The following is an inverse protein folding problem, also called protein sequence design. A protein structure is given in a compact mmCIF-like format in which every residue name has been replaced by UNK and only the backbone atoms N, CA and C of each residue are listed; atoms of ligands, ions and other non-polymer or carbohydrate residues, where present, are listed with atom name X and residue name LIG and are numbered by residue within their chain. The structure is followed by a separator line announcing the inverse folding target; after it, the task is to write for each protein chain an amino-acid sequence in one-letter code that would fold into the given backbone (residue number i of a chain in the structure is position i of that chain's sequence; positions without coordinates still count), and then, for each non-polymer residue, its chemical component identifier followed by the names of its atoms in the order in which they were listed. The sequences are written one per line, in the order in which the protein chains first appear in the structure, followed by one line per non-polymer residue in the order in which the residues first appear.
data_IF_658964022487
#
_entry.id   IF_658964022487
#
_cell.length_a   1.000
_cell.length_b   1.000
_cell.length_c   1.000
_cell.angle_alpha   90.00
_cell.angle_beta   90.00
_cell.angle_gamma   90.00
#
_symmetry.space_group_name_H-M   'P 1'
#
loop_
_entity.id
_entity.type
_entity.pdbx_description
1 polymer ?
#
# COMPACT_ATOMS: atom_id res chain seq x y z
N UNK A 1 14.46 29.21 1.70
CA UNK A 1 14.96 30.57 0.66
C UNK A 1 15.72 30.70 -0.62
N UNK A 2 16.45 29.70 -0.54
CA UNK A 2 17.37 29.45 -1.61
C UNK A 2 16.07 28.93 -2.79
N UNK A 3 15.18 28.21 -2.85
CA UNK A 3 14.10 28.18 -3.94
C UNK A 3 12.90 29.24 -4.14
N UNK A 4 12.85 30.05 -3.72
CA UNK A 4 12.21 31.05 -3.37
C UNK A 4 12.84 32.01 -4.58
N UNK A 5 13.75 32.36 -4.30
CA UNK A 5 14.68 33.03 -5.16
C UNK A 5 14.51 32.59 -7.08
N UNK A 6 14.75 30.80 -6.88
CA UNK A 6 13.70 31.15 -8.58
C UNK A 6 12.68 31.12 -8.69
N UNK A 7 11.69 31.85 -7.79
CA UNK A 7 10.24 32.33 -8.71
C UNK A 7 10.31 34.05 -8.68
N UNK A 8 11.54 34.25 -8.65
CA UNK A 8 12.18 35.81 -9.49
C UNK A 8 10.32 36.74 -8.88
N UNK A 9 10.71 37.02 -7.27
CA UNK A 9 9.28 37.54 -7.18
C UNK A 9 9.21 39.00 -7.56
N UNK A 10 10.84 39.39 -7.09
CA UNK A 10 11.19 40.69 -7.36
C UNK A 10 10.82 41.69 -8.89
N UNK A 11 10.41 40.81 -9.38
CA UNK A 11 10.51 40.70 -11.33
C UNK A 11 8.80 41.22 -11.66
N UNK A 12 7.98 40.74 -10.39
CA UNK A 12 6.63 41.14 -10.31
C UNK A 12 5.66 42.29 -10.15
N UNK A 13 4.49 42.42 -10.89
CA UNK A 13 4.13 43.94 -10.89
C UNK A 13 2.67 43.72 -9.18
N UNK A 14 2.64 44.51 -9.03
CA UNK A 14 1.72 44.39 -7.85
C UNK A 14 0.10 43.81 -7.84
N UNK A 15 -0.09 43.40 -8.80
CA UNK A 15 -1.58 42.81 -9.28
C UNK A 15 -1.21 41.22 -9.66
N UNK A 16 0.07 40.98 -9.80
CA UNK A 16 0.84 39.60 -10.13
C UNK A 16 1.11 38.95 -8.99
N UNK A 17 1.85 40.30 -7.90
CA UNK A 17 2.24 39.62 -6.55
C UNK A 17 0.91 39.49 -5.99
N UNK A 18 -0.22 40.17 -5.91
CA UNK A 18 -1.31 39.38 -5.10
C UNK A 18 -2.04 38.29 -5.53
N UNK A 19 -2.07 38.02 -7.31
CA UNK A 19 -2.65 36.81 -7.28
C UNK A 19 -1.33 35.30 -7.65
N UNK A 20 -0.65 35.78 -7.21
CA UNK A 20 0.76 34.69 -7.00
C UNK A 20 0.73 34.27 -5.46
N UNK A 21 0.23 35.52 -4.61
CA UNK A 21 0.21 35.10 -3.38
C UNK A 21 -0.60 34.01 -2.78
N UNK A 22 -2.17 34.68 -3.51
CA UNK A 22 -3.43 33.87 -3.35
C UNK A 22 -3.61 32.31 -4.41
N UNK A 23 -2.47 32.11 -5.03
CA UNK A 23 -2.72 31.02 -5.78
C UNK A 23 -1.50 29.98 -4.81
N UNK A 24 -0.41 30.10 -4.26
CA UNK A 24 0.57 29.81 -3.38
C UNK A 24 -0.31 29.50 -2.33
N UNK A 25 -1.11 30.86 -1.29
CA UNK A 25 -1.81 29.64 -0.54
C UNK A 25 -2.84 28.91 -0.40
N UNK A 26 -3.47 28.85 -1.95
CA UNK A 26 -4.18 27.66 -2.09
C UNK A 26 -3.92 26.61 -2.43
N UNK A 27 -2.62 26.10 -2.90
CA UNK A 27 -1.79 25.47 -3.31
C UNK A 27 -1.08 24.93 -1.77
N UNK A 28 -0.59 25.33 -0.71
CA UNK A 28 -0.31 25.51 0.97
C UNK A 28 -1.34 25.01 1.44
N UNK A 29 -2.64 25.41 1.07
CA UNK A 29 -3.22 24.45 1.87
C UNK A 29 -3.84 23.02 1.55
N UNK A 30 -3.73 22.82 0.58
CA UNK A 30 -4.05 21.57 -0.56
C UNK A 30 -3.01 20.53 0.14
N UNK A 31 -1.61 21.33 -0.21
CA UNK A 31 -0.28 20.13 0.66
C UNK A 31 -0.14 19.93 2.14
N UNK A 32 -0.82 20.91 2.28
CA UNK A 32 -1.26 20.35 4.46
C UNK A 32 -2.01 19.96 4.28
N UNK A 33 -3.09 19.60 3.81
CA UNK A 33 -4.39 18.74 3.85
C UNK A 33 -3.22 17.37 3.33
N UNK A 34 -2.45 16.97 2.13
CA UNK A 34 -2.14 15.77 1.96
C UNK A 34 -1.43 14.99 2.97
N UNK A 35 -0.35 16.31 3.19
CA UNK A 35 0.53 16.00 4.57
C UNK A 35 -0.35 15.35 5.86
N UNK A 36 -1.50 16.03 5.76
CA UNK A 36 -1.83 15.25 7.03
C UNK A 36 -2.58 13.53 6.76
N UNK A 37 -3.30 13.55 5.57
CA UNK A 37 -3.52 12.30 4.95
C UNK A 37 -2.03 11.42 5.12
N UNK A 38 -1.13 12.02 4.53
CA UNK A 38 0.43 11.21 4.96
C UNK A 38 0.57 10.92 5.76
N UNK A 39 0.35 11.96 7.39
CA UNK A 39 0.60 11.28 8.76
C UNK A 39 -0.19 10.03 9.15
N UNK A 40 -1.91 10.38 8.82
CA UNK A 40 -2.57 9.42 9.25
C UNK A 40 -2.18 7.55 9.29
N UNK A 41 -1.15 7.55 7.80
CA UNK A 41 -0.83 6.43 7.58
C UNK A 41 0.29 5.92 8.59
N UNK A 42 0.86 6.65 9.01
CA UNK A 42 1.91 6.48 9.91
C UNK A 42 1.86 5.32 10.61
N UNK A 43 0.91 5.22 11.55
CA UNK A 43 0.85 4.21 12.58
C UNK A 43 0.48 2.35 11.53
N UNK A 44 -0.36 2.61 10.41
CA UNK A 44 0.33 1.54 9.69
C UNK A 44 1.16 1.34 8.94
N UNK A 45 1.92 2.18 8.44
CA UNK A 45 3.37 2.23 8.09
C UNK A 45 4.53 1.51 9.15
N UNK A 46 4.34 1.66 10.62
CA UNK A 46 5.12 1.43 11.23
C UNK A 46 4.89 -0.33 11.76
N UNK A 47 4.12 -1.26 11.29
CA UNK A 47 3.52 -2.54 11.64
C UNK A 47 4.06 -2.84 10.22
N UNK A 48 4.77 -4.51 10.53
CA UNK A 48 4.61 -5.04 12.21
C UNK A 48 5.41 -4.37 12.84
N UNK A 49 4.71 -4.19 14.19
CA UNK A 49 6.01 -3.48 15.46
C UNK A 49 6.89 -4.45 15.91
N UNK A 50 8.11 -4.16 16.56
CA UNK A 50 9.43 -4.95 16.94
C UNK A 50 10.08 -6.12 15.71
N UNK A 51 10.84 -6.61 16.27
CA UNK A 51 11.85 -7.06 15.59
C UNK A 51 11.09 -8.72 14.90
N UNK A 52 10.90 -8.63 13.39
CA UNK A 52 10.48 -9.75 12.70
C UNK A 52 11.12 -10.96 12.64
N UNK A 53 12.11 -10.91 13.24
CA UNK A 53 12.95 -12.19 12.86
C UNK A 53 12.96 -13.08 14.34
N UNK A 54 12.57 -11.85 15.38
CA UNK A 54 12.18 -12.42 16.30
C UNK A 54 10.54 -13.15 17.14
N UNK A 55 9.98 -12.08 16.10
CA UNK A 55 8.54 -12.90 16.00
C UNK A 55 8.52 -14.21 15.62
N UNK A 56 9.16 -14.38 14.49
CA UNK A 56 9.36 -15.75 13.93
C UNK A 56 9.95 -16.58 14.29
N UNK A 57 10.47 -16.58 15.18
CA UNK A 57 11.49 -16.88 15.99
C UNK A 57 10.43 -17.79 17.11
N UNK A 58 9.78 -17.08 17.82
CA UNK A 58 8.74 -17.44 18.79
C UNK A 58 7.85 -18.01 17.93
N UNK A 59 7.10 -17.92 16.87
CA UNK A 59 6.17 -18.34 16.07
C UNK A 59 6.61 -20.19 15.89
N UNK A 60 7.90 -19.86 14.91
CA UNK A 60 8.42 -21.20 15.06
C UNK A 60 8.82 -22.51 16.19
N UNK A 61 9.40 -21.46 17.00
CA UNK A 61 9.93 -22.64 18.25
C UNK A 61 9.74 -22.40 19.69
N UNK A 62 8.65 -20.75 19.79
CA UNK A 62 8.17 -20.45 21.19
C UNK A 62 9.15 -19.57 21.82
N UNK A 63 10.09 -19.24 21.50
CA UNK A 63 11.19 -18.81 22.10
C UNK A 63 12.05 -17.57 21.07
N UNK A 64 12.32 -16.41 21.72
CA UNK A 64 12.55 -15.52 20.04
C UNK A 64 14.19 -15.34 19.75
N UNK A 65 15.22 -16.32 20.98
CA UNK A 65 15.77 -16.51 21.11
C UNK A 65 16.71 -18.04 20.90
N UNK A 66 15.77 -18.72 20.50
CA UNK A 66 15.99 -19.81 19.85
C UNK A 66 16.07 -20.28 18.55
N UNK A 67 16.74 -21.37 17.95
CA UNK A 67 16.94 -21.74 16.88
C UNK A 67 16.92 -23.33 16.70
N UNK A 68 16.51 -23.69 15.43
CA UNK A 68 16.15 -24.83 15.16
C UNK A 68 17.08 -25.92 15.82
N UNK A 69 18.59 -26.20 15.95
CA UNK A 69 19.53 -26.58 16.68
C UNK A 69 19.16 -26.43 18.43
N UNK A 70 18.56 -25.56 18.72
CA UNK A 70 18.56 -25.10 20.23
C UNK A 70 17.00 -24.86 20.82
N UNK A 71 16.33 -25.28 20.07
CA UNK A 71 14.85 -25.70 20.84
C UNK A 71 14.57 -26.66 21.49
N UNK A 72 13.71 -26.01 22.53
CA UNK A 72 13.50 -27.04 23.90
C UNK A 72 12.15 -27.88 24.17
N UNK A 73 11.91 -28.92 24.29
CA UNK A 73 10.58 -29.49 24.19
C UNK A 73 9.71 -28.69 25.18
N UNK A 74 10.07 -28.19 26.18
CA UNK A 74 9.66 -27.32 27.39
C UNK A 74 8.80 -25.77 26.69
N UNK A 75 9.23 -25.18 25.49
CA UNK A 75 8.87 -24.06 25.32
C UNK A 75 8.32 -24.19 23.67
N UNK A 76 8.12 -25.99 23.11
CA UNK A 76 7.45 -26.46 22.40
C UNK A 76 5.93 -25.87 22.16
N UNK A 77 5.13 -26.47 23.40
CA UNK A 77 3.98 -27.24 23.71
C UNK A 77 3.63 -25.70 24.41
N UNK A 78 2.02 -25.56 24.73
CA UNK A 78 1.53 -25.12 25.51
C UNK A 78 1.07 -25.49 26.95
N UNK A 79 1.48 -25.16 28.16
CA UNK A 79 1.72 -26.15 29.32
C UNK A 79 2.79 -26.93 29.59
N UNK A 80 4.08 -27.20 28.59
CA UNK A 80 4.84 -27.79 28.52
C UNK A 80 4.69 -28.97 28.25
N UNK A 81 5.90 -29.68 27.89
CA UNK A 81 6.17 -31.13 27.17
C UNK A 81 5.44 -32.33 27.49
N UNK A 82 4.67 -33.23 27.27
CA UNK A 82 3.97 -34.28 28.06
C UNK A 82 3.95 -35.59 26.81
N UNK A 83 3.24 -36.40 27.08
CA UNK A 83 3.13 -37.70 26.20
C UNK A 83 2.81 -37.33 24.80
N UNK A 84 2.80 -37.86 24.03
CA UNK A 84 2.45 -37.89 22.64
C UNK A 84 0.99 -37.84 22.28
N UNK A 85 0.18 -38.65 22.83
CA UNK A 85 -0.79 -38.76 22.31
C UNK A 85 -2.04 -37.48 23.28
N UNK A 86 -0.94 -36.70 24.49
CA UNK A 86 -1.36 -36.16 25.06
C UNK A 86 -1.20 -34.59 24.57
N UNK A 87 -0.18 -34.45 23.59
CA UNK A 87 0.38 -33.30 22.75
C UNK A 87 -0.69 -33.30 21.92
N UNK A 88 -0.58 -34.59 20.90
CA UNK A 88 -0.46 -34.50 19.15
C UNK A 88 -2.27 -34.56 19.59
N UNK A 89 -3.00 -35.04 20.51
CA UNK A 89 -4.72 -35.25 20.20
C UNK A 89 -5.26 -34.49 21.65
N UNK A 90 -6.29 -34.32 21.35
CA UNK A 90 -7.59 -33.28 22.53
C UNK A 90 -8.89 -32.68 21.81
N UNK A 91 -9.30 -31.88 22.95
CA UNK A 91 -9.92 -30.64 22.42
C UNK A 91 -9.38 -30.09 21.73
N UNK A 92 -9.74 -29.37 20.52
CA UNK A 92 -8.96 -28.21 19.85
C UNK A 92 -9.56 -26.95 20.81
N UNK A 93 -10.03 -26.68 21.52
CA UNK A 93 -10.10 -25.20 22.39
C UNK A 93 -8.96 -25.26 23.31
N UNK A 94 -8.53 -26.71 24.09
CA UNK A 94 -7.61 -26.65 25.09
C UNK A 94 -6.35 -27.26 24.19
N UNK A 95 -5.80 -27.10 23.15
CA UNK A 95 -5.36 -27.57 22.22
C UNK A 95 -3.69 -27.25 22.57
N UNK A 96 -2.44 -27.75 22.76
CA UNK A 96 -1.19 -27.58 23.47
C UNK A 96 -0.02 -27.61 22.26
N UNK A 97 -0.45 -27.50 20.83
CA UNK A 97 0.12 -26.75 19.96
C UNK A 97 0.67 -25.67 20.07
N UNK A 98 1.71 -25.18 19.84
CA UNK A 98 2.01 -23.48 20.52
C UNK A 98 2.81 -22.91 18.89
N UNK A 99 3.57 -24.20 18.85
CA UNK A 99 4.80 -23.59 17.81
C UNK A 99 4.85 -24.47 16.68
N UNK A 100 5.05 -23.74 15.66
CA UNK A 100 5.50 -25.07 14.26
C UNK A 100 6.19 -26.09 14.45
N UNK A 101 7.56 -26.04 15.39
CA UNK A 101 8.61 -27.11 15.26
C UNK A 101 7.57 -28.75 16.56
N UNK A 102 6.85 -27.84 17.43
CA UNK A 102 5.56 -28.95 17.95
C UNK A 102 4.96 -29.48 17.07
N UNK A 103 4.45 -28.99 16.69
CA UNK A 103 3.55 -29.60 15.27
C UNK A 103 4.08 -30.24 14.32
N UNK A 104 5.03 -30.02 13.97
CA UNK A 104 6.42 -30.74 13.22
C UNK A 104 6.62 -32.23 13.81
N UNK A 105 6.93 -31.75 15.25
CA UNK A 105 7.09 -32.83 15.98
C UNK A 105 5.42 -33.78 16.04
N UNK A 106 5.22 -33.64 16.10
CA UNK A 106 3.69 -34.37 15.88
C UNK A 106 3.35 -35.49 15.07
N UNK A 107 4.15 -34.36 13.69
CA UNK A 107 3.86 -35.03 12.20
C UNK A 107 4.48 -36.18 11.71
N UNK A 108 5.69 -36.09 12.47
CA UNK A 108 7.09 -36.61 12.00
C UNK A 108 7.47 -38.07 12.88
N UNK A 109 7.23 -37.38 14.28
CA UNK A 109 7.66 -38.84 15.44
C UNK A 109 7.03 -39.99 15.68
N UNK A 110 7.49 -40.99 15.69
CA UNK A 110 7.19 -42.63 16.32
C UNK A 110 7.53 -42.51 17.76
N UNK A 111 6.34 -43.16 18.45
CA UNK A 111 6.26 -43.45 19.51
C UNK A 111 7.42 -44.46 20.21
N UNK A 112 7.45 -45.95 19.24
CA UNK A 112 8.36 -46.67 19.47
C UNK A 112 9.68 -47.00 18.50
N UNK A 113 10.63 -47.53 18.99
CA UNK A 113 11.46 -47.63 17.86
C UNK A 113 11.63 -48.56 16.66
N UNK A 114 10.38 -49.77 16.68
CA UNK A 114 10.05 -50.42 15.65
C UNK A 114 8.57 -49.47 15.13
N UNK A 115 8.41 -48.24 15.12
CA UNK A 115 6.94 -47.32 14.28
C UNK A 115 7.88 -47.13 13.19
N UNK A 116 7.10 -46.43 12.50
CA UNK A 116 7.20 -45.84 10.99
C UNK A 116 8.31 -44.28 11.31
N UNK A 117 9.75 -44.82 10.90
CA UNK A 117 10.43 -43.77 10.76
C UNK A 117 10.35 -42.61 10.06
N UNK A 118 9.81 -43.49 8.96
CA UNK A 118 10.19 -42.52 7.15
C UNK A 118 8.33 -41.72 7.00
N UNK A 119 7.78 -41.07 8.02
CA UNK A 119 6.45 -40.33 8.09
C UNK A 119 6.34 -39.40 6.82
N UNK A 120 7.62 -38.46 7.44
CA UNK A 120 8.20 -37.49 7.02
C UNK A 120 8.61 -37.29 5.71
N UNK A 121 8.74 -38.54 5.04
CA UNK A 121 10.04 -38.80 3.91
C UNK A 121 10.80 -39.79 3.76
N UNK A 122 10.85 -40.76 2.34
CA UNK A 122 11.74 -41.59 2.56
C UNK A 122 13.11 -41.23 3.04
N UNK A 123 13.33 -40.26 2.56
CA UNK A 123 15.18 -39.87 2.73
C UNK A 123 14.52 -39.00 4.16
N UNK A 124 13.46 -38.30 5.05
CA UNK A 124 13.79 -38.08 6.09
C UNK A 124 13.62 -38.93 7.10
N UNK A 125 14.36 -40.14 7.41
CA UNK A 125 14.33 -41.43 8.03
C UNK A 125 14.36 -40.77 9.70
N UNK A 126 13.92 -40.78 10.79
CA UNK A 126 13.97 -40.71 11.78
C UNK A 126 14.70 -41.37 12.52
N UNK A 127 16.20 -41.42 12.83
CA UNK A 127 17.22 -42.01 13.43
C UNK A 127 17.29 -42.47 14.45
N UNK A 128 17.04 -41.42 15.66
CA UNK A 128 17.17 -41.58 17.06
C UNK A 128 15.91 -40.94 17.72
N UNK A 129 15.62 -40.27 17.59
CA UNK A 129 14.07 -39.43 18.25
C UNK A 129 12.92 -40.33 18.65
N UNK A 130 12.50 -41.13 19.41
CA UNK A 130 11.33 -41.73 19.98
C UNK A 130 10.27 -40.78 21.10
N UNK A 131 9.14 -40.42 20.66
CA UNK A 131 8.15 -39.62 21.13
C UNK A 131 7.41 -41.08 22.24
N UNK A 132 7.80 -41.20 23.43
CA UNK A 132 7.09 -42.15 24.23
C UNK A 132 5.55 -41.68 24.24
N UNK A 133 4.33 -42.93 24.10
CA UNK A 133 2.94 -42.33 24.27
C UNK A 133 2.47 -42.02 25.88
N UNK A 134 3.81 -42.37 26.60
CA UNK A 134 3.15 -42.35 28.37
C UNK A 134 4.29 -40.79 28.88
N UNK A 135 4.90 -40.77 27.94
CA UNK A 135 5.94 -39.74 28.91
C UNK A 135 6.25 -38.43 27.95
N UNK A 136 6.93 -37.46 28.33
CA UNK A 136 7.23 -36.22 28.35
C UNK A 136 8.32 -36.31 26.98
N UNK A 137 8.68 -36.07 25.78
CA UNK A 137 9.91 -36.04 25.02
C UNK A 137 11.03 -35.29 25.76
N UNK A 138 12.80 -35.71 25.33
CA UNK A 138 13.55 -34.90 25.20
C UNK A 138 13.31 -33.93 24.31
N UNK A 139 14.64 -33.13 24.08
CA UNK A 139 14.61 -32.14 23.04
C UNK A 139 15.05 -32.62 21.46
N UNK A 140 15.46 -33.57 21.62
CA UNK A 140 15.65 -33.96 20.37
C UNK A 140 14.46 -34.71 19.22
N UNK A 141 13.77 -35.01 20.51
CA UNK A 141 12.15 -35.09 19.35
C UNK A 141 12.06 -34.12 18.96
N UNK A 142 12.11 -32.67 19.27
CA UNK A 142 12.08 -31.85 18.35
C UNK A 142 12.73 -31.57 17.16
N UNK A 143 14.20 -31.78 17.76
CA UNK A 143 15.01 -30.93 16.69
C UNK A 143 15.67 -32.10 15.61
N UNK A 144 15.74 -33.15 15.51
CA UNK A 144 15.95 -34.25 14.98
C UNK A 144 15.15 -34.52 13.81
N UNK A 145 13.53 -34.01 13.46
CA UNK A 145 12.27 -33.76 12.23
C UNK A 145 13.08 -32.18 11.72
N UNK A 146 13.46 -31.51 12.15
CA UNK A 146 13.49 -29.84 12.18
C UNK A 146 14.87 -29.98 11.02
N UNK A 147 16.10 -30.97 11.03
CA UNK A 147 17.16 -31.37 10.49
C UNK A 147 16.80 -31.42 8.95
N UNK A 148 15.41 -31.72 8.28
CA UNK A 148 15.19 -32.63 6.99
C UNK A 148 14.25 -30.63 6.38
N UNK A 149 13.89 -29.84 7.07
CA UNK A 149 13.46 -29.07 6.68
C UNK A 149 14.96 -27.90 5.76
N UNK A 150 13.86 -27.87 4.54
CA UNK A 150 15.25 -26.95 3.71
C UNK A 150 15.27 -25.21 4.37
N UNK A 151 16.10 -24.96 4.37
CA UNK A 151 16.34 -23.66 4.60
C UNK A 151 16.33 -23.09 3.37
N UNK A 152 14.69 -22.61 2.98
CA UNK A 152 14.84 -21.58 1.95
C UNK A 152 14.60 -20.25 3.04
N UNK A 153 15.13 -18.99 2.48
CA UNK A 153 14.59 -17.38 2.45
C UNK A 153 14.32 -16.60 1.79
N UNK A 154 13.25 -16.59 1.57
CA UNK A 154 12.89 -15.55 0.06
C UNK A 154 13.22 -14.10 0.26
N UNK A 155 13.31 -13.72 -0.36
CA UNK A 155 14.29 -12.01 -0.60
C UNK A 155 13.20 -11.49 0.16
N UNK A 156 11.83 -11.31 0.37
CA UNK A 156 11.65 -10.27 1.18
C UNK A 156 9.82 -11.36 1.63
N UNK A 157 9.16 -10.62 2.74
CA UNK A 157 8.32 -11.70 3.61
C UNK A 157 7.11 -10.71 3.17
N UNK A 158 6.03 -11.22 2.82
CA UNK A 158 4.71 -10.28 1.91
C UNK A 158 3.66 -10.95 3.09
N UNK A 159 2.61 -10.33 3.31
CA UNK A 159 0.98 -10.56 3.59
C UNK A 159 0.77 -12.22 2.80
N UNK A 160 0.65 -11.81 1.50
CA UNK A 160 0.34 -12.91 0.56
C UNK A 160 0.75 -14.18 0.82
N UNK A 161 2.12 -14.13 1.05
CA UNK A 161 3.30 -15.26 1.11
C UNK A 161 2.91 -16.21 2.69
N UNK A 162 2.17 -15.46 3.31
CA UNK A 162 1.79 -15.90 4.67
C UNK A 162 0.85 -16.49 4.99
N UNK A 163 -0.30 -15.77 4.13
CA UNK A 163 -2.03 -16.23 3.90
C UNK A 163 -1.69 -17.80 3.01
N UNK A 164 -0.68 -17.19 2.07
CA UNK A 164 -0.81 -19.19 0.87
C UNK A 164 -0.19 -19.86 1.62
N UNK A 165 1.04 -19.76 2.43
CA UNK A 165 1.76 -20.47 3.81
C UNK A 165 0.18 -21.36 4.44
N UNK A 166 -0.73 -20.76 5.18
CA UNK A 166 -1.43 -21.21 5.89
C UNK A 166 -2.67 -21.60 5.11
N UNK A 167 -3.16 -21.27 4.15
CA UNK A 167 -4.37 -21.99 3.30
C UNK A 167 -3.58 -23.22 2.84
N UNK A 168 -2.25 -23.59 2.46
CA UNK A 168 -1.33 -24.44 1.89
C UNK A 168 -1.57 -25.41 3.20
N UNK A 169 -1.56 -25.23 4.25
CA UNK A 169 -1.58 -26.17 5.23
C UNK A 169 -2.87 -27.14 5.53
N UNK A 170 -3.91 -25.70 5.72
CA UNK A 170 -5.49 -26.02 5.96
C UNK A 170 -5.80 -26.99 5.14
N UNK A 171 -5.82 -26.86 3.85
CA UNK A 171 -6.01 -28.24 2.76
C UNK A 171 -5.54 -29.50 3.09
N UNK A 172 -4.54 -29.47 4.07
CA UNK A 172 -3.77 -31.04 4.36
C UNK A 172 -4.99 -31.41 5.86
N UNK A 173 -5.75 -30.56 6.24
CA UNK A 173 -6.78 -30.98 7.34
C UNK A 173 -7.83 -32.08 6.89
N UNK A 174 -7.84 -32.88 7.20
CA UNK A 174 -9.24 -33.98 7.01
C UNK A 174 -10.18 -33.60 7.62
N UNK A 175 -10.97 -33.82 7.93
CA UNK A 175 -12.47 -33.82 8.61
C UNK A 175 -13.10 -35.23 9.18
N UNK A 176 -13.00 -35.95 9.62
CA UNK A 176 -13.64 -37.03 10.44
C UNK A 176 -15.04 -36.21 11.58
N UNK A 177 -16.58 -36.37 11.06
CA UNK A 177 -17.04 -36.18 12.07
C UNK A 177 -17.29 -34.49 12.05
N UNK A 178 -17.07 -34.29 13.50
CA UNK A 178 -16.71 -32.82 14.12
C UNK A 178 -15.15 -32.42 14.06
N UNK A 179 -14.15 -33.62 14.30
CA UNK A 179 -12.77 -33.54 14.16
C UNK A 179 -12.20 -33.11 12.95
N UNK A 180 -11.12 -32.45 13.40
CA UNK A 180 -9.75 -31.90 12.31
C UNK A 180 -8.67 -33.02 12.37
N UNK A 181 -8.21 -33.55 11.80
CA UNK A 181 -6.95 -34.65 11.83
C UNK A 181 -6.02 -34.01 10.25
N UNK A 182 -5.03 -33.78 11.26
CA UNK A 182 -3.53 -33.65 9.97
C UNK A 182 -2.20 -34.18 10.06
N UNK A 183 -2.36 -34.63 9.11
CA UNK A 183 -0.64 -36.20 9.24
C UNK A 183 -2.18 -37.52 8.47
N UNK A 184 -1.43 -38.37 8.88
CA UNK A 184 -1.79 -39.76 8.80
C UNK A 184 -2.72 -40.90 9.74
N UNK A 185 -3.74 -40.11 9.58
CA UNK A 185 -4.98 -41.65 10.64
C UNK A 185 -4.70 -43.02 10.10
N UNK A 186 -4.97 -44.07 11.15
CA UNK A 186 -5.31 -45.23 10.27
C UNK A 186 -6.50 -45.75 11.19
N UNK A 187 -6.66 -45.86 12.46
CA UNK A 187 -7.71 -45.92 13.18
C UNK A 187 -8.27 -44.68 13.71
N UNK A 188 -8.41 -44.66 14.71
CA UNK A 188 -9.24 -43.44 15.60
C UNK A 188 -8.25 -42.26 16.39
N UNK A 189 -6.83 -42.36 16.55
CA UNK A 189 -6.07 -42.05 17.56
C UNK A 189 -4.98 -41.41 17.09
N UNK A 190 -4.38 -40.48 17.44
CA UNK A 190 -2.57 -40.29 17.05
C UNK A 190 -2.13 -40.58 17.86
N UNK A 191 -1.51 -41.50 18.28
CA UNK A 191 -0.63 -42.24 19.11
C UNK A 191 1.05 -42.38 18.37
N UNK A 192 1.40 -42.19 17.39
CA UNK A 192 2.69 -42.02 16.80
C UNK A 192 3.34 -43.28 16.05
N UNK A 193 2.32 -44.33 15.70
CA UNK A 193 2.10 -45.72 15.41
C UNK A 193 1.67 -45.83 14.49
N UNK A 194 2.12 -47.30 13.74
CA UNK A 194 1.57 -47.57 12.52
C UNK A 194 0.00 -47.93 12.37
N UNK A 195 -0.08 -48.66 13.75
CA UNK A 195 -1.74 -49.21 13.80
C UNK A 195 -2.65 -48.28 14.14
N UNK A 196 -2.16 -46.98 14.79
CA UNK A 196 -3.20 -45.75 15.17
C UNK A 196 -3.21 -44.56 14.28
N UNK A 197 -1.93 -44.01 13.85
CA UNK A 197 -1.65 -42.43 13.33
C UNK A 197 -0.65 -42.03 13.94
N UNK A 198 0.20 -41.18 13.04
CA UNK A 198 0.82 -40.35 13.16
C UNK A 198 0.73 -39.03 12.63
N UNK A 199 -0.13 -38.43 13.31
CA UNK A 199 -0.47 -36.72 12.99
C UNK A 199 -1.00 -36.03 14.06
N UNK A 200 -1.79 -35.35 13.83
CA UNK A 200 -2.48 -34.52 15.23
C UNK A 200 -4.15 -35.06 14.73
N UNK A 201 -4.55 -35.00 15.84
CA UNK A 201 -6.59 -34.92 16.03
C UNK A 201 -6.48 -34.15 17.20
N UNK A 202 -7.55 -33.15 16.47
CA UNK A 202 -8.30 -32.06 17.51
C UNK A 202 -9.64 -32.21 17.33
N UNK A 203 -10.17 -33.07 18.50
CA UNK A 203 -11.79 -32.94 18.90
C UNK A 203 -12.67 -31.80 18.68
N UNK A 204 -13.68 -31.48 18.04
CA UNK A 204 -14.61 -30.28 17.61
C UNK A 204 -13.62 -28.86 17.01
N UNK A 205 -12.44 -29.65 16.15
CA UNK A 205 -11.95 -28.32 15.29
C UNK A 205 -12.50 -28.36 13.76
N UNK A 206 -13.67 -28.89 13.54
CA UNK A 206 -13.66 -28.80 12.35
C UNK A 206 -15.62 -28.86 12.46
N UNK A 207 -16.10 -28.58 13.81
CA UNK A 207 -17.56 -28.74 14.02
C UNK A 207 -18.58 -28.03 12.85
N UNK A 208 -17.87 -27.17 12.27
CA UNK A 208 -19.00 -26.61 11.36
C UNK A 208 -19.19 -26.72 9.71
N UNK A 209 -17.58 -28.15 9.81
CA UNK A 209 -17.49 -29.07 8.19
C UNK A 209 -16.25 -28.20 8.29
N UNK A 210 -15.78 -27.36 8.50
CA UNK A 210 -14.48 -26.93 8.41
C UNK A 210 -13.88 -26.60 9.38
N UNK A 211 -12.28 -26.75 9.30
CA UNK A 211 -11.33 -26.60 9.78
C UNK A 211 -10.09 -25.58 10.26
N UNK A 212 -10.43 -24.42 11.03
CA UNK A 212 -9.75 -23.15 10.74
C UNK A 212 -8.23 -23.76 11.94
N UNK A 213 -7.29 -23.40 10.76
CA UNK A 213 -5.89 -23.68 10.99
C UNK A 213 -5.45 -22.76 12.24
N UNK A 214 -6.50 -21.49 12.42
CA UNK A 214 -5.69 -20.59 13.47
C UNK A 214 -6.56 -20.49 14.88
N UNK A 215 -7.46 -21.81 14.90
CA UNK A 215 -7.54 -22.71 15.79
C UNK A 215 -6.09 -22.89 16.83
N UNK A 216 -4.99 -22.98 16.09
CA UNK A 216 -3.35 -23.48 16.24
C UNK A 216 -3.07 -22.16 17.13
N UNK A 217 -2.31 -22.40 18.17
CA UNK A 217 -1.70 -20.78 18.70
C UNK A 217 -0.65 -20.29 17.13
N UNK A 218 0.22 -21.17 16.81
CA UNK A 218 1.35 -20.54 16.15
C UNK A 218 0.83 -19.98 14.77
N UNK A 219 -0.58 -20.87 14.28
CA UNK A 219 -1.40 -20.15 12.78
C UNK A 219 -1.95 -18.88 13.15
N UNK A 220 -2.34 -18.66 14.36
CA UNK A 220 -3.11 -17.91 14.90
C UNK A 220 -1.76 -16.56 14.55
N UNK A 221 -1.00 -16.42 15.47
CA UNK A 221 0.22 -15.20 15.34
C UNK A 221 0.73 -15.31 13.92
N UNK A 222 1.05 -16.29 13.37
CA UNK A 222 0.96 -16.20 11.92
C UNK A 222 0.48 -15.03 11.20
N UNK A 223 -0.82 -15.42 11.53
CA UNK A 223 -2.20 -14.82 10.57
C UNK A 223 -2.25 -13.53 11.10
N UNK A 224 -1.91 -13.21 12.46
CA UNK A 224 -2.48 -11.67 12.65
C UNK A 224 -0.66 -10.56 12.46
N UNK A 225 0.21 -11.37 12.33
CA UNK A 225 1.77 -10.82 11.26
C UNK A 225 1.24 -10.73 9.65
N UNK A 226 0.34 -11.75 9.48
CA UNK A 226 0.13 -11.33 7.97
C UNK A 226 -1.06 -10.06 8.33
N UNK A 227 -2.07 -9.88 8.59
CA UNK A 227 -2.90 -9.44 8.92
C UNK A 227 -2.09 -7.48 8.89
N UNK A 228 -1.00 -7.70 10.13
CA UNK A 228 -0.22 -6.45 10.31
C UNK A 228 0.87 -5.81 8.74
N UNK A 229 1.05 -7.10 7.87
CA UNK A 229 1.70 -6.83 6.60
C UNK A 229 0.61 -6.22 5.86
N UNK A 230 -0.38 -6.48 5.37
CA UNK A 230 -1.42 -6.15 4.50
C UNK A 230 -1.81 -4.98 4.94
N UNK A 231 -2.10 -4.49 6.12
CA UNK A 231 -1.99 -2.96 6.78
C UNK A 231 -0.72 -1.83 6.27
N UNK A 232 0.50 -2.51 6.43
CA UNK A 232 1.38 -1.95 6.13
C UNK A 232 1.62 -1.64 4.39
N UNK A 233 1.65 -2.99 3.44
CA UNK A 233 1.41 -2.66 2.61
C UNK A 233 0.30 -1.83 1.54
N UNK A 234 -1.06 -2.13 2.30
CA UNK A 234 -1.69 -1.16 1.24
C UNK A 234 -1.83 0.33 1.35
N UNK A 235 -0.79 0.60 3.27
CA UNK A 235 -0.58 2.03 3.49
C UNK A 235 0.45 2.83 2.63
N UNK A 236 1.33 1.67 2.29
CA UNK A 236 2.53 2.07 1.45
C UNK A 236 2.15 2.39 0.43
N UNK A 237 1.22 1.67 -0.32
CA UNK A 237 0.92 2.02 -1.71
C UNK A 237 -0.21 3.08 -2.14
N UNK A 238 -1.30 3.58 -0.87
CA UNK A 238 -1.31 4.84 -0.30
C UNK A 238 -0.57 6.42 -0.54
N UNK A 239 0.58 5.52 0.79
CA UNK A 239 1.68 7.05 0.52
C UNK A 239 2.61 6.87 -0.53
N UNK A 240 2.75 6.20 -0.89
CA UNK A 240 3.02 6.52 -2.66
C UNK A 240 2.24 7.16 -3.70
N UNK A 241 1.16 7.61 -3.13
CA UNK A 241 0.02 8.35 -4.26
C UNK A 241 0.24 9.48 -3.39
N UNK A 242 -0.17 9.94 -2.42
CA UNK A 242 -0.11 11.11 -1.56
C UNK A 242 1.41 11.54 -1.93
N UNK A 243 2.38 11.05 -1.65
CA UNK A 243 3.82 11.61 -2.08
C UNK A 243 4.05 12.09 -3.34
N UNK A 244 3.12 11.16 -4.70
CA UNK A 244 3.62 11.93 -5.42
C UNK A 244 2.44 13.27 -5.66
N UNK A 245 1.11 13.16 -5.42
CA UNK A 245 0.21 14.96 -5.37
C UNK A 245 1.33 15.73 -4.81
N UNK A 246 1.94 15.55 -3.30
CA UNK A 246 2.61 16.91 -2.71
C UNK A 246 3.47 16.98 -3.26
N UNK A 247 3.94 16.33 -4.23
CA UNK A 247 5.63 16.33 -5.35
C UNK A 247 4.69 17.04 -6.60
N UNK A 248 3.68 17.17 -6.80
CA UNK A 248 2.69 17.31 -8.25
C UNK A 248 2.36 18.79 -7.66
N UNK A 249 1.78 19.04 -6.48
CA UNK A 249 1.64 20.78 -5.54
C UNK A 249 2.96 21.09 -5.63
N UNK A 250 4.35 20.84 -5.07
CA UNK A 250 5.09 21.77 -5.09
C UNK A 250 5.77 22.08 -6.76
N UNK A 251 5.44 21.09 -7.75
CA UNK A 251 5.48 21.70 -9.39
C UNK A 251 4.86 22.64 -9.31
N UNK A 252 3.51 22.82 -8.94
CA UNK A 252 2.51 23.46 -9.76
C UNK A 252 3.16 25.38 -8.89
N UNK A 253 3.16 24.73 -7.77
CA UNK A 253 3.66 26.23 -6.46
C UNK A 253 4.86 26.63 -7.34
N UNK A 254 6.11 25.83 -8.21
CA UNK A 254 7.64 26.32 -8.96
C UNK A 254 6.47 27.06 -9.87
N UNK A 255 5.55 27.26 -10.35
CA UNK A 255 5.31 27.83 -11.82
C UNK A 255 4.09 28.57 -11.74
N UNK A 256 3.75 28.96 -10.16
CA UNK A 256 2.90 30.20 -10.23
C UNK A 256 3.20 31.35 -10.79
N UNK A 257 4.67 31.93 -10.74
CA UNK A 257 4.79 33.33 -11.23
C UNK A 257 4.73 33.18 -12.81
N UNK A 258 5.17 31.98 -13.42
CA UNK A 258 5.10 31.90 -15.20
C UNK A 258 3.42 31.87 -15.59
N UNK A 259 2.64 31.55 -14.68
CA UNK A 259 1.84 31.36 -15.28
C UNK A 259 0.86 32.63 -14.87
N UNK A 260 1.36 33.74 -14.06
CA UNK A 260 0.60 35.00 -13.86
C UNK A 260 1.45 36.50 -14.52
N UNK A 261 2.55 35.86 -15.28
CA UNK A 261 3.02 36.77 -16.01
C UNK A 261 1.74 37.79 -16.91
N UNK A 262 0.91 36.63 -17.76
CA UNK A 262 -0.29 37.79 -18.48
C UNK A 262 -1.00 39.10 -18.10
N UNK A 263 -1.22 38.66 -16.67
CA UNK A 263 -1.86 40.12 -15.77
C UNK A 263 -1.01 41.40 -16.54
N UNK A 264 -1.66 42.22 -16.89
CA UNK A 264 -1.04 43.26 -17.27
C UNK A 264 -1.75 44.22 -15.72
N UNK A 265 -1.01 45.71 -15.93
CA UNK A 265 -1.79 46.95 -15.14
C UNK A 265 -2.95 47.48 -16.03
N UNK A 266 -3.93 47.24 -14.89
CA UNK A 266 -5.06 48.09 -15.59
C UNK A 266 -4.65 49.63 -15.02
N UNK A 267 -4.23 50.89 -15.45
CA UNK A 267 -3.65 51.84 -15.19
C UNK A 267 -5.16 52.59 -13.87
N UNK A 268 -4.57 52.83 -12.79
CA UNK A 268 -5.70 53.67 -11.91
C UNK A 268 -5.28 54.95 -12.35
N UNK A 269 -6.72 54.70 -13.01
CA UNK A 269 -7.11 56.83 -13.43
C UNK A 269 -6.92 57.18 -11.98
N UNK A 270 -5.99 57.80 -11.57
CA UNK A 270 -6.24 58.36 -10.23
C UNK A 270 -7.16 59.96 -10.79
N UNK A 271 -8.63 59.43 -9.86
CA UNK A 271 -9.51 60.68 -10.23
C UNK A 271 -9.23 61.93 -9.49
N UNK A 272 -9.09 63.13 -10.05
CA UNK A 272 -8.77 64.16 -9.53
C UNK A 272 -9.82 65.22 -10.28
N UNK A 273 -10.92 66.05 -9.96
CA UNK A 273 -11.68 66.87 -10.37
C UNK A 273 -13.13 66.40 -10.71
N UNK A 274 -14.08 66.15 -9.49
CA UNK A 274 -15.34 66.67 -9.75
C UNK A 274 -16.32 66.82 -10.81
N UNK A 275 -17.51 66.45 -10.49
CA UNK A 275 -18.61 66.95 -10.75
C UNK A 275 -19.41 66.69 -12.16
N UNK A 276 -20.16 66.00 -12.63
CA UNK A 276 -21.61 65.58 -12.81
C UNK A 276 -22.36 66.06 -13.75
N UNK A 277 -23.30 65.38 -14.18
CA UNK A 277 -24.26 64.08 -13.85
C UNK A 277 -24.87 63.58 -15.16
N UNK A 278 -24.95 62.40 -15.74
CA UNK A 278 -26.24 62.15 -16.23
C UNK A 278 -26.72 60.49 -16.15
N UNK A 279 -28.03 59.96 -15.86
CA UNK A 279 -28.37 58.71 -16.05
C UNK A 279 -27.58 57.49 -17.33
N UNK A 280 -27.66 56.21 -17.00
CA UNK A 280 -28.54 55.33 -16.45
C UNK A 280 -27.63 54.14 -16.78
N UNK A 281 -28.69 52.89 -15.94
CA UNK A 281 -28.33 51.57 -15.82
C UNK A 281 -28.42 51.14 -17.30
N UNK A 282 -27.27 49.86 -17.11
CA UNK A 282 -26.99 48.44 -17.86
C UNK A 282 -27.50 48.05 -19.58
N UNK A 283 -26.51 46.86 -19.89
CA UNK A 283 -26.43 46.10 -20.60
C UNK A 283 -26.36 46.36 -22.23
N UNK A 284 -25.25 45.72 -22.50
CA UNK A 284 -24.79 44.95 -23.90
C UNK A 284 -25.97 45.87 -25.23
N UNK A 285 -24.97 45.69 -26.47
CA UNK A 285 -24.90 45.52 -27.68
C UNK A 285 -24.84 47.33 -28.80
N UNK A 286 -24.58 48.48 -28.06
CA UNK A 286 -24.22 49.53 -28.92
C UNK A 286 -22.74 49.63 -28.80
N UNK A 287 -22.18 49.03 -30.59
CA UNK A 287 -20.88 48.80 -30.72
C UNK A 287 -20.67 48.83 -31.82
N UNK A 288 -21.44 48.31 -32.90
CA UNK A 288 -20.59 47.90 -33.99
C UNK A 288 -20.20 48.89 -34.75
N UNK A 289 -21.37 49.58 -35.23
CA UNK A 289 -21.07 51.02 -36.63
C UNK A 289 -19.72 51.68 -36.01
N UNK A 290 -19.08 51.67 -35.04
CA UNK A 290 -18.20 52.44 -34.63
C UNK A 290 -16.54 51.82 -35.04
N UNK A 291 -16.59 51.31 -35.70
CA UNK A 291 -15.41 50.42 -36.51
C UNK A 291 -15.20 50.09 -37.27
N UNK A 292 -14.62 51.36 -38.09
CA UNK A 292 -13.94 51.45 -39.63
C UNK A 292 -12.46 50.51 -39.77
N UNK A 293 -12.04 49.82 -40.64
CA UNK A 293 -10.69 49.12 -40.59
C UNK A 293 -10.24 47.99 -39.16
N UNK A 294 -11.40 46.95 -39.52
CA UNK A 294 -11.06 45.89 -38.68
C UNK A 294 -11.41 44.47 -39.99
N UNK A 295 -10.35 43.21 -39.46
CA UNK A 295 -10.86 42.21 -40.08
C UNK A 295 -11.84 41.48 -39.84
N UNK A 296 -11.91 40.33 -41.08
CA UNK A 296 -13.17 39.35 -40.35
C UNK A 296 -13.35 38.79 -38.85
N UNK A 297 -12.10 38.78 -38.73
CA UNK A 297 -12.38 38.05 -37.57
C UNK A 297 -12.34 38.95 -35.85
N UNK A 298 -11.90 40.24 -36.36
CA UNK A 298 -12.17 41.15 -35.40
C UNK A 298 -13.50 41.38 -34.96
N UNK A 299 -14.35 41.21 -36.08
CA UNK A 299 -16.19 41.78 -35.71
C UNK A 299 -16.58 40.37 -35.86
N UNK A 300 -16.20 39.41 -35.84
CA UNK A 300 -16.54 38.28 -35.10
C UNK A 300 -16.26 38.11 -33.24
N UNK A 301 -15.14 38.60 -32.67
CA UNK A 301 -15.34 38.82 -31.77
C UNK A 301 -16.08 39.52 -30.97
N UNK A 302 -16.43 40.37 -31.87
CA UNK A 302 -17.49 41.16 -31.02
C UNK A 302 -18.98 41.27 -31.26
N UNK A 303 -19.36 40.18 -31.93
CA UNK A 303 -20.75 39.56 -32.22
C UNK A 303 -21.64 40.22 -33.00
N UNK A 304 -20.71 41.25 -34.25
CA UNK A 304 -20.69 41.51 -35.77
C UNK A 304 -20.67 40.93 -36.71
N UNK A 305 -21.15 41.60 -37.81
CA UNK A 305 -21.20 40.63 -39.13
C UNK A 305 -19.70 41.59 -40.05
N UNK A 306 -19.71 40.63 -40.92
CA UNK A 306 -18.38 42.00 -41.63
C UNK A 306 -18.72 41.98 -43.22
N UNK A 307 -18.90 43.79 -43.40
CA UNK A 307 -19.13 44.08 -45.00
C UNK A 307 -18.23 43.79 -45.63
N UNK A 308 -18.09 42.95 -46.83
CA UNK A 308 -16.86 42.62 -47.70
C UNK A 308 -17.04 43.53 -48.49
N UNK A 309 -17.74 44.49 -48.85
CA UNK A 309 -18.11 45.97 -49.62
C UNK A 309 -17.42 46.93 -49.22
N UNK A 310 -17.77 46.98 -47.97
CA UNK A 310 -17.63 48.17 -47.51
C UNK A 310 -16.43 48.11 -46.37
N UNK A 311 -15.58 46.93 -45.96
CA UNK A 311 -14.95 46.72 -44.98
C UNK A 311 -15.14 47.79 -43.71
N UNK A 312 -16.55 47.56 -43.01
CA UNK A 312 -16.65 47.46 -41.92
C UNK A 312 -17.65 46.16 -41.05
N UNK A 313 -17.85 46.46 -39.84
CA UNK A 313 -18.45 45.52 -39.17
C UNK A 313 -20.23 46.04 -39.03
N UNK A 314 -20.83 45.39 -39.35
CA UNK A 314 -22.82 45.74 -38.72
C UNK A 314 -23.22 44.89 -38.09
N UNK A 315 -24.56 45.15 -36.67
CA UNK A 315 -24.39 44.67 -36.07
C UNK A 315 -25.36 43.39 -36.90
N UNK A 316 -26.02 42.08 -36.54
CA UNK A 316 -26.34 40.79 -36.32
C UNK A 316 -27.93 41.24 -36.34
N UNK A 317 -28.88 40.90 -37.51
CA UNK A 317 -30.32 40.74 -37.21
C UNK A 317 -30.56 39.67 -37.23
N UNK A 318 -31.45 39.53 -35.63
CA UNK A 318 -31.83 38.41 -34.92
C UNK A 318 -33.40 37.92 -35.46
N UNK A 319 -33.22 36.30 -34.84
CA UNK A 319 -34.34 35.29 -34.06
C UNK A 319 -34.40 34.48 -33.98
N UNK A 320 -34.02 33.74 -33.18
CA UNK A 320 -34.49 32.56 -32.34
C UNK A 320 -35.14 30.93 -32.52
N UNK A 321 -35.05 30.24 -31.83
CA UNK A 321 -35.53 29.06 -31.53
C UNK A 321 -35.18 27.54 -32.11
N UNK A 322 -34.46 26.57 -31.48
CA UNK A 322 -34.93 25.29 -31.52
C UNK A 322 -36.14 24.90 -31.43
N UNK A 323 -35.95 22.86 -32.31
CA UNK A 323 -35.85 22.00 -31.53
C UNK A 323 -35.22 21.07 -32.53
N UNK A 324 -34.35 20.04 -31.61
CA UNK A 324 -34.19 18.43 -31.93
C UNK A 324 -34.39 17.40 -33.08
N UNK A 325 -33.47 16.41 -33.45
CA UNK A 325 -33.95 15.44 -34.19
C UNK A 325 -32.46 14.98 -33.88
N UNK A 326 -32.74 13.17 -34.03
CA UNK A 326 -31.60 12.43 -33.59
C UNK A 326 -31.39 11.79 -35.30
N UNK A 327 -30.49 10.84 -35.10
CA UNK A 327 -29.76 10.01 -36.32
C UNK A 327 -28.57 9.54 -36.08
N UNK A 328 -28.26 8.55 -36.18
CA UNK A 328 -26.27 7.68 -36.14
C UNK A 328 -25.68 7.65 -37.41
N UNK A 329 -24.85 7.23 -36.48
CA UNK A 329 -23.62 6.41 -37.79
C UNK A 329 -22.77 6.91 -38.38
N UNK A 330 -21.72 6.78 -38.96
CA UNK A 330 -20.75 6.09 -38.76
C UNK A 330 -19.10 6.47 -39.01
N UNK A 331 -18.10 6.26 -37.89
CA UNK A 331 -16.42 6.05 -38.70
C UNK A 331 -15.65 6.68 -39.48
N UNK A 332 -14.61 6.95 -38.64
CA UNK A 332 -13.59 6.76 -39.90
C UNK A 332 -12.42 7.86 -39.60
N UNK A 333 -11.56 8.38 -38.89
CA UNK A 333 -10.22 9.09 -38.85
C UNK A 333 -9.62 8.83 -37.63
N UNK A 334 -7.89 7.87 -37.48
CA UNK A 334 -6.98 8.99 -38.30
C UNK A 334 -5.81 8.06 -38.11
N UNK A 335 -4.66 7.91 -39.11
CA UNK A 335 -2.96 8.06 -39.08
C UNK A 335 -2.32 8.83 -38.53
N UNK A 336 -1.45 7.79 -37.64
CA UNK A 336 -0.16 8.33 -37.62
C UNK A 336 1.08 9.45 -37.50
N UNK A 337 1.70 9.82 -36.59
CA UNK A 337 2.80 10.60 -36.54
C UNK A 337 3.09 11.13 -35.32
N UNK A 338 3.99 10.51 -34.41
CA UNK A 338 5.31 10.08 -34.52
C UNK A 338 6.49 11.18 -33.76
N UNK A 339 7.14 11.18 -32.46
CA UNK A 339 8.19 11.76 -32.22
C UNK A 339 8.11 13.06 -31.53
N UNK A 340 8.40 12.63 -30.21
CA UNK A 340 9.27 13.38 -28.88
C UNK A 340 10.74 13.49 -29.60
N UNK A 341 10.87 15.14 -29.82
CA UNK A 341 12.40 15.23 -30.19
C UNK A 341 12.92 16.08 -28.72
N UNK A 342 14.08 15.63 -28.19
CA UNK A 342 14.99 16.22 -26.90
C UNK A 342 15.18 14.96 -26.15
N UNK A 343 16.68 14.93 -26.39
CA UNK A 343 17.71 13.83 -24.86
C UNK A 343 17.92 14.34 -23.42
N UNK A 344 16.85 13.41 -23.23
CA UNK A 344 18.31 13.18 -21.91
C UNK A 344 17.90 12.04 -20.60
N UNK A 345 17.86 11.18 -20.43
CA UNK A 345 18.55 10.42 -19.67
C UNK A 345 19.39 9.42 -19.45
N UNK A 346 20.25 9.47 -18.73
CA UNK A 346 20.09 7.99 -17.34
C UNK A 346 19.73 8.30 -16.35
N UNK A 347 19.08 8.91 -15.89
CA UNK A 347 18.69 8.83 -14.34
C UNK A 347 17.44 8.32 -13.59
N UNK A 348 16.65 7.86 -14.97
CA UNK A 348 15.35 7.77 -14.71
C UNK A 348 14.99 5.79 -14.49
N UNK A 349 16.43 5.33 -14.56
CA UNK A 349 16.78 3.54 -14.77
C UNK A 349 17.45 2.92 -13.16
N UNK A 350 17.37 3.96 -12.35
CA UNK A 350 17.76 3.33 -11.43
C UNK A 350 16.96 3.19 -10.30
N UNK A 351 16.47 2.37 -9.98
CA UNK A 351 15.43 1.75 -8.60
C UNK A 351 16.62 1.97 -7.66
N UNK A 352 16.43 2.60 -6.31
CA UNK A 352 17.23 2.39 -5.14
C UNK A 352 17.45 1.29 -4.44
N UNK A 353 18.30 0.43 -4.84
CA UNK A 353 18.28 -1.34 -3.85
C UNK A 353 18.47 -0.93 -2.60
N UNK A 354 17.42 -1.08 -1.86
CA UNK A 354 17.42 -0.95 -0.12
C UNK A 354 18.17 -2.19 0.40
N UNK A 355 19.14 -1.61 0.50
CA UNK A 355 19.86 -2.88 1.19
C UNK A 355 19.26 -2.67 3.06
N UNK A 356 18.92 -3.54 3.51
CA UNK A 356 18.45 -3.53 5.00
C UNK A 356 19.50 -4.58 5.92
N UNK A 357 19.95 -3.53 6.45
CA UNK A 357 20.84 -3.79 7.77
C UNK A 357 20.18 -3.53 9.18
N UNK A 358 20.20 -4.81 9.60
CA UNK A 358 19.27 -4.75 10.74
C UNK A 358 19.65 -3.71 11.64
N UNK A 359 19.12 -2.88 12.36
CA UNK A 359 17.99 -2.48 13.54
C UNK A 359 17.72 -1.12 13.87
N UNK A 360 17.35 -0.35 12.59
CA UNK A 360 16.62 0.39 12.77
C UNK A 360 16.09 1.20 10.75
N UNK A 361 14.43 1.12 10.62
CA UNK A 361 14.17 2.08 9.54
C UNK A 361 14.95 3.55 9.44
N UNK A 362 16.47 3.27 8.62
CA UNK A 362 16.59 4.52 8.40
C UNK A 362 16.07 5.34 7.48
N UNK A 363 15.04 4.42 6.67
CA UNK A 363 14.41 5.32 5.54
C UNK A 363 13.26 6.64 6.34
N UNK A 364 12.62 5.81 7.38
CA UNK A 364 11.89 7.00 7.78
C UNK A 364 12.44 8.26 8.40
N UNK A 365 13.34 8.31 8.67
CA UNK A 365 13.84 9.26 9.43
C UNK A 365 14.88 10.32 8.66
N UNK A 366 14.92 9.76 7.50
CA UNK A 366 15.72 10.44 6.24
C UNK A 366 14.55 11.50 5.29
N UNK A 367 13.34 10.60 5.08
CA UNK A 367 12.14 10.93 4.21
C UNK A 367 11.62 12.19 4.92
N UNK A 368 11.46 12.24 6.55
CA UNK A 368 11.04 13.55 6.68
C UNK A 368 11.80 14.44 7.12
N UNK A 369 13.39 14.32 7.37
CA UNK A 369 14.22 15.55 7.23
C UNK A 369 14.25 16.38 6.32
N UNK A 370 13.93 15.85 4.94
CA UNK A 370 13.84 16.20 3.21
C UNK A 370 12.54 17.04 2.81
N UNK A 371 11.48 16.23 3.30
CA UNK A 371 10.07 16.37 3.22
C UNK A 371 10.13 18.11 4.31
N UNK A 372 10.39 18.10 5.32
CA UNK A 372 10.61 19.44 6.43
C UNK A 372 11.66 20.21 5.67
N UNK A 373 12.54 20.25 5.29
CA UNK A 373 12.86 21.01 3.91
C UNK A 373 11.96 21.83 2.57
N UNK A 374 10.95 20.99 2.16
CA UNK A 374 9.82 21.17 1.24
C UNK A 374 9.02 22.32 2.00
N UNK A 375 8.64 21.94 2.68
CA UNK A 375 7.48 22.76 4.03
C UNK A 375 8.37 23.90 4.41
N UNK A 376 10.07 23.99 4.55
CA UNK A 376 10.00 24.85 4.94
C UNK A 376 10.37 26.32 3.87
N UNK A 377 10.53 25.98 2.53
CA UNK A 377 10.86 26.88 1.24
C UNK A 377 9.34 26.92 0.79
N UNK A 378 8.07 26.27 1.43
CA UNK A 378 6.41 26.66 0.87
C UNK A 378 6.02 27.40 2.19
N UNK A 379 6.70 27.26 3.24
CA UNK A 379 6.19 28.30 4.36
C UNK A 379 6.86 29.54 4.20
N UNK A 380 8.38 29.82 3.37
CA UNK A 380 8.73 30.95 3.44
C UNK A 380 8.16 31.57 1.75
N UNK A 381 6.98 30.67 1.66
CA UNK A 381 6.04 31.74 0.25
C UNK A 381 5.35 32.55 0.95
N UNK A 382 4.83 31.96 1.69
CA UNK A 382 3.45 32.82 2.41
C UNK A 382 4.19 34.04 4.00
N UNK A 383 5.30 34.12 3.91
CA UNK A 383 5.80 35.32 4.68
C UNK A 383 6.72 35.96 4.64
#
# INVERSE_FOLDING_TARGET
MAEIKKLKLEEANPNQLTQIRTELKKLATAAKSKMAERQALQDKLSKPAGNLAETLKDIAYGNKQQTRDTVLAANSFGGGAKAYATVCSGEATTNRLKTVAGTIACLCNKAAANEEAAVCGRSAKLSTSQWTVANAPDDNVIREPLKFCNKYSPKELTSAALYHFLDSISRHIKVSEADGILGALHTDSCKGAKTNGICIKLTGWAADGTADIAKLQWAQKLKTLADELRQREEAASEAKQVDREIKKLHAEAMLVRENTRHIQETPQIRAGAQQTPSSSSKETSAGCNNHTKKTVEECKTLGCDYDVENKKCKPKTGSETTPVGTGEGVAGEQKKGDKCKGKLEPECTKSPECKWDGKECKDSSFILSNKLALIADFMSLLF
#
